data_IF_622332367648
#
_entry.id   IF_622332367648
#
_cell.length_a   1.000
_cell.length_b   1.000
_cell.length_c   1.000
_cell.angle_alpha   90.00
_cell.angle_beta   90.00
_cell.angle_gamma   90.00
#
_symmetry.space_group_name_H-M   'P 1'
#
loop_
_entity.id
_entity.type
_entity.pdbx_description
1 polymer ?
#
# COMPACT_ATOMS: atom_id res chain seq x y z
N UNK A 1 10.01 18.91 11.84
CA UNK A 1 8.79 18.41 11.50
C UNK A 1 7.71 19.30 11.63
N UNK A 2 7.02 19.59 10.72
CA UNK A 2 5.43 20.33 10.07
C UNK A 2 4.88 20.48 11.11
N UNK A 3 4.13 21.64 11.17
CA UNK A 3 3.23 22.42 12.20
C UNK A 3 2.06 20.98 12.47
N UNK A 4 1.81 20.81 11.56
CA UNK A 4 0.46 19.71 11.11
C UNK A 4 1.12 18.41 11.57
N UNK A 5 1.55 18.03 11.17
CA UNK A 5 2.37 17.01 12.29
C UNK A 5 2.72 16.99 13.43
N UNK A 6 2.72 17.95 14.04
CA UNK A 6 3.03 18.16 15.42
C UNK A 6 1.74 17.57 16.23
N UNK A 7 1.09 18.56 15.59
CA UNK A 7 -0.66 18.76 16.10
C UNK A 7 -0.90 17.39 16.22
N UNK A 8 -0.85 16.54 14.78
CA UNK A 8 -1.66 15.23 14.73
C UNK A 8 -0.96 14.42 15.73
N UNK A 9 0.33 14.23 16.34
CA UNK A 9 1.25 13.83 17.41
C UNK A 9 0.75 13.94 18.62
N UNK A 10 0.52 15.46 19.02
CA UNK A 10 -0.33 15.64 20.52
C UNK A 10 -1.64 15.06 20.51
N UNK A 11 -2.71 15.33 19.58
CA UNK A 11 -4.03 14.59 19.46
C UNK A 11 -3.78 13.22 19.73
N UNK A 12 -2.56 11.81 18.72
CA UNK A 12 -2.78 11.08 18.48
C UNK A 12 -2.58 10.27 20.09
N UNK A 13 -1.76 11.27 20.97
CA UNK A 13 -1.60 10.78 22.63
C UNK A 13 -2.60 10.68 23.20
N UNK A 14 -3.68 11.42 22.63
CA UNK A 14 -4.82 12.00 23.74
C UNK A 14 -5.76 10.60 23.68
N UNK A 15 -5.56 9.63 22.37
CA UNK A 15 -6.52 8.53 22.33
C UNK A 15 -6.29 7.57 22.79
N UNK A 16 -6.89 7.06 23.39
CA UNK A 16 -6.60 5.58 24.18
C UNK A 16 -6.28 4.53 23.22
N UNK A 17 -5.27 3.88 23.55
CA UNK A 17 -4.33 2.88 22.91
C UNK A 17 -5.15 1.66 22.87
N UNK A 18 -6.00 1.54 23.34
CA UNK A 18 -7.12 0.16 22.81
C UNK A 18 -8.27 0.60 21.92
N UNK A 19 -8.01 1.86 21.37
CA UNK A 19 -9.43 2.20 20.66
C UNK A 19 -8.52 1.77 19.10
N UNK A 20 -9.11 1.00 18.43
CA UNK A 20 -8.86 1.02 16.61
C UNK A 20 -9.96 1.60 16.24
N UNK A 21 -9.72 2.90 15.39
CA UNK A 21 -10.72 3.40 14.44
C UNK A 21 -10.89 2.65 13.18
N UNK A 22 -12.07 1.47 12.50
CA UNK A 22 -12.09 0.81 11.34
C UNK A 22 -11.82 1.77 10.22
N UNK A 23 -11.89 1.80 9.48
CA UNK A 23 -10.96 2.08 8.14
C UNK A 23 -11.88 1.21 6.53
N UNK A 24 -12.70 1.38 6.29
CA UNK A 24 -13.43 0.10 5.15
C UNK A 24 -12.62 0.98 4.35
N UNK A 25 -12.36 -1.06 3.07
CA UNK A 25 -11.73 -0.66 1.89
C UNK A 25 -12.73 -1.54 1.07
N UNK A 26 -13.30 -0.93 0.32
CA UNK A 26 -13.93 -0.93 -0.66
C UNK A 26 -13.47 -1.76 -1.76
N UNK A 27 -14.18 -2.80 -2.63
CA UNK A 27 -13.70 -3.71 -3.99
C UNK A 27 -12.61 -2.67 -4.07
N UNK A 28 -13.19 -1.69 -5.17
CA UNK A 28 -12.80 -0.74 -5.50
C UNK A 28 -11.16 -0.08 -5.46
N UNK A 29 -10.84 -0.37 -4.02
CA UNK A 29 -9.59 0.27 -3.67
C UNK A 29 -8.61 -1.17 -4.09
N UNK A 30 -8.63 -2.03 -3.79
CA UNK A 30 -7.53 -3.51 -3.39
C UNK A 30 -7.99 -4.41 -4.14
N UNK A 31 -9.31 -4.51 -4.83
CA UNK A 31 -9.61 -5.93 -5.72
C UNK A 31 -10.40 -6.36 -4.57
N UNK A 32 -10.77 -6.38 -3.23
CA UNK A 32 -11.01 -7.27 -2.16
C UNK A 32 -11.80 -5.99 -1.10
N UNK A 33 -12.79 -6.48 -0.72
CA UNK A 33 -13.73 -6.23 0.45
C UNK A 33 -13.65 -6.70 1.86
N UNK A 34 -12.70 -5.47 2.49
CA UNK A 34 -12.46 -5.51 4.03
C UNK A 34 -12.12 -4.19 4.87
N UNK A 35 -11.83 -4.36 5.93
CA UNK A 35 -11.79 -3.54 6.79
C UNK A 35 -9.81 -3.35 7.10
N UNK A 36 -9.42 -2.40 7.18
CA UNK A 36 -8.33 -2.25 8.20
C UNK A 36 -8.65 -1.12 9.12
N UNK A 37 -7.86 -1.71 10.28
CA UNK A 37 -7.89 -0.54 11.60
C UNK A 37 -6.51 -0.07 11.83
N UNK A 38 -6.79 1.41 12.00
CA UNK A 38 -5.44 2.29 12.46
C UNK A 38 -5.94 2.72 14.25
N UNK A 39 -4.86 2.35 14.92
CA UNK A 39 -4.73 3.01 16.17
C UNK A 39 -4.09 3.81 16.72
N UNK A 40 -3.83 4.90 18.16
CA UNK A 40 -3.20 6.06 18.14
C UNK A 40 -1.53 5.41 17.92
N UNK A 41 -1.19 4.31 18.29
CA UNK A 41 0.46 4.04 17.89
C UNK A 41 0.98 3.96 16.75
N UNK A 42 0.01 3.54 15.62
CA UNK A 42 0.29 3.67 14.30
C UNK A 42 0.53 5.21 13.81
N UNK A 43 -0.28 5.91 14.42
CA UNK A 43 -0.16 7.64 14.21
C UNK A 43 0.90 8.38 14.78
N UNK A 44 1.09 7.92 16.03
CA UNK A 44 2.77 8.48 16.45
C UNK A 44 3.85 7.96 15.65
N UNK A 45 3.77 6.58 15.28
CA UNK A 45 5.29 5.81 14.95
C UNK A 45 4.86 6.73 13.76
N UNK A 46 3.99 7.01 12.53
CA UNK A 46 4.02 7.94 11.37
C UNK A 46 4.66 9.03 11.97
N UNK A 47 4.22 9.76 13.07
CA UNK A 47 4.54 11.43 13.02
C UNK A 47 6.02 11.30 13.98
N UNK A 48 6.52 10.48 14.69
CA UNK A 48 8.25 10.02 15.10
C UNK A 48 8.67 9.74 13.66
N UNK A 49 8.42 9.61 12.82
CA UNK A 49 9.49 9.16 11.25
C UNK A 49 10.18 8.21 11.70
N UNK A 50 9.36 6.89 12.55
CA UNK A 50 10.00 5.13 12.59
C UNK A 50 9.61 4.78 11.16
N UNK A 51 9.51 3.73 10.73
CA UNK A 51 9.34 2.69 9.59
C UNK A 51 7.72 3.20 10.03
N UNK A 52 7.49 3.41 8.82
CA UNK A 52 5.99 3.25 8.56
C UNK A 52 5.09 2.07 8.10
N UNK A 53 4.53 1.52 8.84
CA UNK A 53 3.61 0.05 8.92
C UNK A 53 3.06 0.12 7.90
N UNK A 54 2.34 -0.98 7.29
CA UNK A 54 1.94 -1.74 6.07
C UNK A 54 -0.08 -0.98 6.64
N UNK A 55 -0.19 -0.50 7.34
CA UNK A 55 -1.46 0.15 7.49
C UNK A 55 -1.63 1.32 7.04
N UNK A 56 -0.65 2.11 7.69
CA UNK A 56 -0.61 3.15 6.99
C UNK A 56 -0.57 3.57 5.62
N UNK A 57 0.34 3.03 5.16
CA UNK A 57 0.71 2.89 3.52
C UNK A 57 -0.72 2.34 3.05
N UNK A 58 -1.51 1.37 3.41
CA UNK A 58 -2.91 1.35 2.65
C UNK A 58 -4.27 1.88 3.17
N UNK A 59 -4.07 2.73 4.06
CA UNK A 59 -4.94 3.93 4.94
C UNK A 59 -4.61 5.25 3.15
N UNK A 60 -3.53 5.37 3.09
CA UNK A 60 -2.70 6.48 2.44
C UNK A 60 -3.52 6.06 0.59
N UNK A 61 -3.14 4.65 0.31
CA UNK A 61 -3.58 4.57 -0.80
C UNK A 61 -4.89 4.35 -1.03
N UNK A 62 -5.93 4.25 -0.39
CA UNK A 62 -6.88 4.52 -0.03
C UNK A 62 -7.66 5.93 -0.49
N UNK A 63 -6.59 7.19 0.37
CA UNK A 63 -6.99 8.42 0.26
C UNK A 63 -6.77 8.68 -1.19
N UNK A 64 -5.72 8.14 -1.54
CA UNK A 64 -5.71 8.23 -3.21
C UNK A 64 -6.53 7.59 -4.42
N UNK A 65 -7.26 6.80 -4.05
CA UNK A 65 -8.48 5.69 -4.95
C UNK A 65 -9.42 7.15 -4.26
N UNK A 66 -9.77 7.50 -3.63
CA UNK A 66 -10.47 8.32 -2.89
C UNK A 66 -10.74 9.45 -3.89
N UNK A 67 -9.93 9.97 -3.75
CA UNK A 67 -9.01 11.39 -4.78
C UNK A 67 -9.51 10.82 -6.21
N UNK A 68 -9.24 9.50 -7.02
CA UNK A 68 -9.25 9.26 -7.98
C UNK A 68 -10.85 9.53 -8.46
N UNK A 69 -11.44 8.39 -7.68
CA UNK A 69 -12.75 8.12 -7.82
C UNK A 69 -13.63 9.84 -7.87
N UNK A 70 -13.17 10.93 -6.95
CA UNK A 70 -14.10 12.14 -6.99
C UNK A 70 -13.37 12.73 -8.41
N UNK A 71 -12.36 12.22 -9.34
CA UNK A 71 -12.07 13.49 -10.40
C UNK A 71 -12.64 12.32 -11.35
N UNK A 72 -13.16 11.01 -11.48
CA UNK A 72 -13.28 10.16 -12.57
C UNK A 72 -12.26 9.25 -13.00
N UNK A 73 -11.09 9.10 -12.66
CA UNK A 73 -10.15 8.97 -13.00
C UNK A 73 -9.64 7.80 -12.33
N UNK A 74 -10.44 7.16 -11.76
CA UNK A 74 -9.77 5.56 -10.89
C UNK A 74 -9.65 4.57 -11.79
N UNK A 75 -10.46 4.72 -13.31
CA UNK A 75 -9.97 3.73 -14.28
C UNK A 75 -8.53 3.75 -14.75
N UNK A 76 -7.42 5.02 -14.29
CA UNK A 76 -6.12 5.42 -14.88
C UNK A 76 -5.53 4.49 -13.83
N UNK A 77 -6.14 4.90 -12.76
CA UNK A 77 -5.27 3.88 -11.59
C UNK A 77 -5.71 2.56 -10.39
N UNK A 78 -5.09 1.54 -10.34
CA UNK A 78 -5.23 0.93 -9.52
C UNK A 78 -4.30 0.45 -8.26
N UNK A 79 -4.46 -0.49 -7.44
CA UNK A 79 -3.94 -0.58 -6.24
C UNK A 79 -3.91 -1.84 -5.65
N UNK A 80 -2.80 -2.52 -5.20
CA UNK A 80 -2.59 -3.93 -4.48
C UNK A 80 -2.74 -3.45 -3.37
N UNK A 81 -2.95 -4.01 -2.14
CA UNK A 81 -3.10 -4.18 -0.69
C UNK A 81 -1.20 -5.06 -0.43
N UNK A 82 -0.86 -3.90 0.42
CA UNK A 82 0.81 -4.42 0.51
C UNK A 82 0.62 -5.34 1.82
N UNK A 83 -0.65 -5.54 2.58
CA UNK A 83 -0.37 -6.42 3.40
C UNK A 83 -0.35 -7.83 3.38
N UNK A 84 -0.76 -8.08 1.39
CA UNK A 84 -1.07 -9.32 1.09
C UNK A 84 0.06 -9.85 0.25
N UNK A 85 1.34 -9.23 -0.26
CA UNK A 85 2.34 -8.63 -1.61
C UNK A 85 3.44 -9.12 -0.41
N UNK A 86 3.58 -8.01 0.45
CA UNK A 86 4.91 -7.89 1.36
C UNK A 86 5.65 -8.88 1.85
N UNK A 87 6.44 -8.81 1.45
CA UNK A 87 7.85 -9.85 2.55
C UNK A 87 7.36 -10.94 3.17
N UNK A 88 6.63 -10.16 4.83
CA UNK A 88 6.11 -10.79 5.92
C UNK A 88 4.62 -11.32 5.11
N UNK A 89 4.31 -11.33 4.61
CA UNK A 89 2.64 -11.50 3.87
C UNK A 89 2.39 -13.14 4.18
N UNK A 90 3.51 -13.84 4.31
CA UNK A 90 2.99 -15.22 4.14
C UNK A 90 4.11 -16.00 3.13
N UNK A 91 3.91 -17.34 2.33
CA UNK A 91 4.18 -17.48 1.52
C UNK A 91 4.13 -17.09 -0.07
N UNK A 92 5.57 -17.50 -0.59
CA UNK A 92 5.92 -16.38 -2.08
C UNK A 92 4.79 -16.82 -3.04
N UNK A 93 4.08 -17.72 -2.85
CA UNK A 93 3.10 -18.27 -3.89
C UNK A 93 1.48 -18.12 -3.59
N UNK A 94 1.50 -17.84 -2.30
CA UNK A 94 0.06 -16.63 -1.68
C UNK A 94 0.49 -14.87 -2.21
N UNK A 95 1.56 -14.66 -1.67
CA UNK A 95 1.73 -13.28 -2.41
C UNK A 95 2.09 -13.23 -3.81
N UNK A 96 2.50 -14.01 -4.78
CA UNK A 96 2.48 -14.28 -6.00
C UNK A 96 1.03 -14.27 -6.62
N UNK A 97 0.01 -15.05 -5.69
CA UNK A 97 -1.56 -15.04 -6.19
C UNK A 97 -2.53 -13.68 -5.76
N UNK A 98 -1.82 -13.13 -4.59
CA UNK A 98 -2.86 -12.09 -4.20
C UNK A 98 -2.48 -10.89 -5.49
N UNK A 99 -1.46 -10.76 -5.87
CA UNK A 99 -0.91 -9.53 -7.04
C UNK A 99 -1.40 -10.28 -8.37
N UNK A 100 -1.34 -11.58 -8.42
CA UNK A 100 -2.08 -12.18 -10.13
C UNK A 100 -3.46 -11.80 -10.25
N UNK A 101 -4.18 -11.99 -8.56
CA UNK A 101 -6.15 -11.66 -8.74
C UNK A 101 -5.81 -10.01 -8.92
N UNK A 102 -5.40 -9.63 -8.57
CA UNK A 102 -5.29 -7.66 -8.85
C UNK A 102 -5.23 -7.46 -10.07
N UNK A 103 -4.03 -8.06 -10.45
CA UNK A 103 -3.98 -7.79 -12.07
C UNK A 103 -4.86 -8.42 -13.31
N UNK A 104 -5.50 -9.73 -13.25
CA UNK A 104 -7.07 -10.28 -13.45
C UNK A 104 -7.92 -8.87 -13.68
N UNK A 105 -8.02 -8.50 -12.92
CA UNK A 105 -9.16 -7.65 -12.35
C UNK A 105 -9.23 -5.83 -13.03
N UNK A 106 -7.82 -5.81 -14.00
CA UNK A 106 -7.07 -4.97 -14.51
C UNK A 106 -8.13 -4.03 -15.37
N UNK A 107 -8.48 -3.02 -15.57
CA UNK A 107 -8.91 -2.27 -17.03
C UNK A 107 -8.03 -2.23 -17.79
N UNK A 108 -8.81 -1.99 -19.25
CA UNK A 108 -7.69 -1.99 -20.13
C UNK A 108 -6.48 -0.66 -20.43
N UNK A 109 -5.09 -0.33 -19.97
CA UNK A 109 -4.61 0.51 -19.94
C UNK A 109 -4.09 1.17 -18.09
N UNK A 110 -4.65 0.25 -17.81
CA UNK A 110 -4.72 0.72 -16.34
C UNK A 110 -3.75 0.28 -15.44
N UNK A 111 -2.94 1.30 -14.82
CA UNK A 111 -1.51 1.49 -14.09
C UNK A 111 -1.73 0.95 -12.90
N UNK A 112 -1.18 -0.60 -12.70
CA UNK A 112 -1.64 -0.85 -11.02
C UNK A 112 -0.23 -0.65 -10.35
N UNK A 113 -0.19 0.15 -8.77
CA UNK A 113 0.51 0.09 -8.07
C UNK A 113 0.48 -0.44 -6.99
N UNK A 114 2.06 -1.52 -6.67
CA UNK A 114 2.28 -2.40 -5.91
C UNK A 114 2.98 -1.90 -5.11
N UNK A 115 2.53 -1.03 -3.89
CA UNK A 115 3.35 -1.14 -2.81
C UNK A 115 4.62 -1.93 -2.18
N UNK A 116 5.19 -2.42 -1.99
CA UNK A 116 6.34 -3.41 -0.98
C UNK A 116 6.62 -3.57 -0.13
N UNK A 117 6.87 -3.90 1.28
CA UNK A 117 7.78 -3.85 2.43
C UNK A 117 8.56 -5.32 2.13
N UNK A 118 10.04 -4.49 2.22
CA UNK A 118 11.00 -5.84 2.64
C UNK A 118 10.75 -6.31 4.22
N UNK A 119 10.84 -5.55 4.97
CA UNK A 119 10.67 -6.14 5.86
C UNK A 119 10.88 -5.29 6.83
N UNK A 120 11.90 -3.71 6.16
CA UNK A 120 12.20 -2.66 6.97
C UNK A 120 12.45 -1.42 6.06
N UNK A 121 12.27 -1.65 4.44
CA UNK A 121 12.69 -1.10 3.83
C UNK A 121 11.15 -0.88 2.59
N UNK A 122 10.70 0.38 1.92
CA UNK A 122 9.38 0.38 1.52
C UNK A 122 10.18 0.50 -0.33
N UNK A 123 9.41 -0.38 -1.10
CA UNK A 123 9.48 -0.13 -2.53
C UNK A 123 8.17 0.06 -3.30
N UNK A 124 8.05 0.39 -4.34
CA UNK A 124 6.60 0.52 -5.01
C UNK A 124 6.90 -0.28 -6.52
N UNK A 125 6.20 -0.83 -6.97
CA UNK A 125 6.19 -1.16 -8.53
C UNK A 125 5.13 -0.53 -8.78
N UNK A 126 5.15 -0.19 -10.25
CA UNK A 126 3.67 0.07 -11.18
C UNK A 126 3.71 -0.80 -12.07
N UNK A 127 3.12 -1.48 -12.33
CA UNK A 127 2.83 -3.02 -13.26
C UNK A 127 1.41 -2.55 -14.27
N UNK A 128 2.05 -2.24 -15.45
CA UNK A 128 0.84 -2.41 -16.67
C UNK A 128 0.60 -3.79 -17.01
N UNK A 129 -0.61 -4.57 -16.78
CA UNK A 129 -0.09 -5.72 -17.14
C UNK A 129 -0.71 -6.24 -18.85
N UNK A 130 -1.30 -5.37 -19.15
CA UNK A 130 -1.20 -5.15 -20.48
C UNK A 130 -0.38 -5.10 -21.58
N UNK A 131 0.96 -4.07 -21.37
CA UNK A 131 2.18 -4.32 -22.31
C UNK A 131 3.53 -5.13 -20.92
N UNK A 132 2.74 -6.00 -20.37
CA UNK A 132 3.50 -7.03 -19.57
C UNK A 132 5.02 -5.86 -19.19
N UNK A 133 5.37 -4.98 -18.64
CA UNK A 133 5.28 -3.90 -17.76
C UNK A 133 5.99 -3.42 -17.04
N UNK A 134 6.90 -3.46 -15.98
CA UNK A 134 6.80 -3.14 -14.17
C UNK A 134 7.76 -2.10 -14.25
N UNK A 135 7.82 -0.85 -13.74
CA UNK A 135 8.75 -0.47 -13.21
C UNK A 135 8.75 0.03 -11.67
N UNK A 136 10.43 -0.11 -11.46
CA UNK A 136 10.15 -0.22 -9.89
C UNK A 136 10.97 0.99 -9.34
N UNK A 137 10.86 1.75 -8.06
CA UNK A 137 11.05 2.77 -7.30
C UNK A 137 11.32 2.56 -6.26
N UNK A 138 12.73 2.61 -5.97
CA UNK A 138 13.55 2.05 -4.72
C UNK A 138 13.99 4.02 -4.54
N UNK A 139 13.17 4.17 -3.23
CA UNK A 139 13.69 5.69 -2.48
C UNK A 139 15.30 5.84 -2.41
N UNK A 140 16.24 4.48 -2.13
CA UNK A 140 17.34 4.78 -1.97
C UNK A 140 17.94 4.67 -3.68
N UNK A 141 17.77 4.88 -4.24
CA UNK A 141 18.19 4.96 -5.79
C UNK A 141 18.87 3.33 -6.06
N UNK A 142 18.56 2.24 -5.37
CA UNK A 142 19.11 0.73 -6.33
C UNK A 142 18.72 0.86 -7.19
N UNK A 143 19.57 0.27 -7.79
CA UNK A 143 18.56 -0.21 -9.95
C UNK A 143 18.91 -1.53 -9.74
N UNK A 144 19.14 -2.77 -8.66
CA UNK A 144 18.94 -3.64 -8.63
C UNK A 144 17.67 -3.70 -7.82
N UNK A 145 16.38 -4.83 -8.57
CA UNK A 145 15.32 -4.96 -8.28
C UNK A 145 15.27 -6.27 -7.10
N UNK A 146 14.27 -5.68 -5.75
CA UNK A 146 14.56 -6.66 -4.58
C UNK A 146 13.86 -8.18 -5.12
N UNK A 147 14.90 -9.15 -4.40
CA UNK A 147 14.52 -10.38 -5.13
C UNK A 147 13.06 -11.18 -4.79
N UNK A 148 12.71 -10.43 -3.27
CA UNK A 148 11.11 -10.75 -3.04
C UNK A 148 10.37 -10.29 -3.70
N UNK A 149 10.51 -9.11 -4.21
CA UNK A 149 9.06 -8.28 -5.32
C UNK A 149 9.44 -9.05 -6.34
N UNK A 150 10.46 -9.10 -6.22
CA UNK A 150 10.80 -10.16 -8.20
C UNK A 150 10.09 -11.39 -8.58
N UNK A 151 10.57 -11.88 -7.25
CA UNK A 151 9.95 -13.17 -7.41
C UNK A 151 8.06 -13.58 -7.39
N UNK A 152 7.80 -12.56 -6.46
CA UNK A 152 6.04 -12.14 -6.41
C UNK A 152 5.63 -12.02 -8.06
N UNK A 153 6.71 -11.55 -8.30
CA UNK A 153 5.73 -10.54 -10.14
C UNK A 153 6.45 -12.28 -11.52
N UNK A 154 6.98 -12.51 -11.18
CA UNK A 154 7.80 -13.19 -12.50
C UNK A 154 7.46 -15.21 -12.11
N UNK A 155 6.80 -14.89 -10.98
CA UNK A 155 6.26 -16.54 -10.68
C UNK A 155 5.02 -17.15 -11.66
#
# INVERSE_FOLDING_TARGET
MPVSVHLLLRLARTIDESIAMSVPMEDGVFGNDHNTFINSNDIIQFCLMQPISTICISIYMRHLWSLLKMKEEDHLYAFVDPSRISNEAGKVEARSCALSLRLESAQLDQLILAPYNTGNHWLLAAINPFTALVYYFDPLGNTNINPGMKNIVEL
#
